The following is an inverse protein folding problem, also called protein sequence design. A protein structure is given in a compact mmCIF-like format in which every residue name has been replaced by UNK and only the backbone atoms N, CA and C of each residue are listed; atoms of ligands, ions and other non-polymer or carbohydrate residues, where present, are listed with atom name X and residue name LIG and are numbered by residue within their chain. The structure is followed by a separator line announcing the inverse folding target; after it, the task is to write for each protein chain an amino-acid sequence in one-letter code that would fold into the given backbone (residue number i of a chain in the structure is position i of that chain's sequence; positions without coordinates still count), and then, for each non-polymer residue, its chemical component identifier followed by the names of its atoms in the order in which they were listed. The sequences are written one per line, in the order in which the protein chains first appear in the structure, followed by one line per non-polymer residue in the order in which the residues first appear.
data_IF_329435826797
#
_entry.id   IF_329435826797
#
_cell.length_a   1.000
_cell.length_b   1.000
_cell.length_c   1.000
_cell.angle_alpha   90.00
_cell.angle_beta   90.00
_cell.angle_gamma   90.00
#
_symmetry.space_group_name_H-M   'P 1'
#
loop_
_entity.id
_entity.type
_entity.pdbx_description
1 polymer ?
#
# COMPACT_ATOMS: atom_id res chain seq x y z
N UNK A 1 14.57 -12.65 5.85
CA UNK A 1 14.38 -11.61 5.20
C UNK A 1 12.88 -11.07 4.72
N UNK A 2 13.19 -9.32 5.55
CA UNK A 2 11.92 -8.61 5.86
C UNK A 2 11.93 -8.27 4.17
N UNK A 3 10.34 -8.23 4.32
CA UNK A 3 9.15 -7.21 3.04
C UNK A 3 10.13 -7.08 1.95
N UNK A 4 9.59 -7.76 0.95
CA UNK A 4 10.25 -7.58 -0.66
C UNK A 4 9.71 -6.24 -1.33
N UNK A 5 8.51 -5.10 -0.38
CA UNK A 5 7.67 -4.02 -0.65
C UNK A 5 8.59 -2.94 -0.09
N UNK A 6 8.65 -1.79 -0.50
CA UNK A 6 9.24 -0.39 -0.11
C UNK A 6 8.13 0.24 -0.42
N UNK A 7 7.84 1.82 0.20
CA UNK A 7 6.78 2.53 0.22
C UNK A 7 6.21 2.70 1.51
N UNK A 8 4.67 3.53 1.73
CA UNK A 8 4.72 4.02 2.95
C UNK A 8 2.63 3.37 2.70
N UNK A 9 1.93 3.65 4.22
CA UNK A 9 1.02 4.18 3.97
C UNK A 9 0.69 5.55 4.76
N UNK A 10 -0.03 6.75 4.54
CA UNK A 10 -0.20 7.65 4.65
C UNK A 10 -1.63 7.75 5.19
N UNK A 11 -2.26 8.30 6.72
CA UNK A 11 -3.92 8.30 6.70
C UNK A 11 -3.95 9.52 5.96
N UNK A 12 -5.18 9.94 5.42
CA UNK A 12 -5.81 11.19 5.09
C UNK A 12 -6.48 12.02 6.24
N UNK A 13 -6.69 13.53 5.73
CA UNK A 13 -7.69 14.00 6.65
C UNK A 13 -9.38 13.80 6.72
N UNK A 14 -9.32 13.02 5.52
CA UNK A 14 -10.89 12.60 4.75
C UNK A 14 -10.85 11.38 5.06
N UNK A 15 -10.20 10.89 6.21
CA UNK A 15 -10.38 9.27 6.61
C UNK A 15 -9.84 8.08 5.45
N UNK A 16 -9.47 8.79 4.28
CA UNK A 16 -8.77 7.75 3.19
C UNK A 16 -7.69 7.38 3.88
N UNK A 17 -6.73 6.34 3.05
CA UNK A 17 -5.68 5.64 2.94
C UNK A 17 -5.18 5.39 1.97
N UNK A 18 -3.63 6.49 1.80
CA UNK A 18 -2.79 6.42 0.88
C UNK A 18 -1.79 5.16 0.80
N UNK A 19 -1.67 4.14 0.12
CA UNK A 19 -0.39 3.83 -0.05
C UNK A 19 -0.16 3.59 -1.42
N UNK A 20 1.68 3.86 -0.81
CA UNK A 20 2.42 3.83 -2.22
C UNK A 20 3.34 2.21 -1.82
N UNK A 21 3.57 1.59 -2.75
CA UNK A 21 4.00 -0.07 -2.81
C UNK A 21 4.71 -0.16 -4.09
N UNK A 22 6.19 -0.33 -4.05
CA UNK A 22 7.34 -0.82 -4.52
C UNK A 22 7.74 -2.39 -4.43
N UNK A 23 7.84 -3.05 -5.78
CA UNK A 23 8.88 -4.08 -5.54
C UNK A 23 8.77 -5.30 -6.33
N UNK A 24 8.77 -6.55 -6.22
CA UNK A 24 8.23 -7.28 -7.23
C UNK A 24 6.97 -7.31 -7.39
N UNK A 25 6.18 -7.37 -8.78
CA UNK A 25 4.91 -7.41 -9.32
C UNK A 25 4.14 -7.93 -8.29
N UNK A 26 4.51 -9.33 -8.11
CA UNK A 26 3.84 -10.35 -7.25
C UNK A 26 3.65 -10.61 -5.90
N UNK A 27 4.22 -9.23 -5.31
CA UNK A 27 4.22 -9.12 -4.41
C UNK A 27 3.07 -7.41 -4.02
N UNK A 28 3.95 -6.63 -5.09
CA UNK A 28 2.48 -5.72 -5.02
C UNK A 28 1.02 -6.31 -5.48
N UNK A 29 1.17 -6.99 -6.32
CA UNK A 29 -0.69 -7.47 -6.38
C UNK A 29 -0.82 -8.58 -5.25
N UNK A 30 -0.05 -9.19 -4.30
CA UNK A 30 -0.50 -9.74 -3.09
C UNK A 30 -0.65 -8.52 -1.95
N UNK A 31 0.03 -7.36 -1.93
CA UNK A 31 -0.61 -6.78 -0.76
C UNK A 31 -1.84 -5.68 -1.71
N UNK A 32 -2.04 -5.73 -3.16
CA UNK A 32 -3.07 -4.86 -3.68
C UNK A 32 -4.80 -5.68 -3.58
N UNK A 33 -4.64 -7.00 -3.33
CA UNK A 33 -5.38 -8.10 -2.83
C UNK A 33 -5.63 -8.16 -1.71
N UNK A 34 -5.02 -8.00 -0.77
CA UNK A 34 -5.65 -7.75 0.85
C UNK A 34 -6.00 -6.58 1.09
N UNK A 35 -5.39 -5.76 0.61
CA UNK A 35 -6.11 -4.06 0.64
C UNK A 35 -7.71 -4.11 0.20
N UNK A 36 -8.11 -5.07 -0.72
CA UNK A 36 -9.37 -5.12 -0.68
C UNK A 36 -10.29 -5.55 0.42
N UNK A 37 -9.49 -6.23 1.43
CA UNK A 37 -10.40 -6.89 2.73
C UNK A 37 -9.58 -6.13 3.86
N UNK A 38 -8.45 -5.34 3.96
CA UNK A 38 -7.54 -4.43 4.85
C UNK A 38 -7.36 -5.04 6.14
N UNK A 39 -6.71 -4.54 7.36
CA UNK A 39 -7.16 -5.08 8.48
C UNK A 39 -8.18 -5.19 9.05
N UNK A 40 -8.23 -6.64 10.15
CA UNK A 40 -9.45 -6.00 10.71
C UNK A 40 -10.46 -5.16 11.56
N UNK A 41 -9.52 -4.23 11.61
CA UNK A 41 -10.42 -2.91 12.02
C UNK A 41 -10.60 -1.81 11.35
N UNK A 42 -10.74 -2.34 10.00
CA UNK A 42 -10.84 -1.39 8.60
C UNK A 42 -12.17 -2.01 7.83
N UNK A 43 -12.62 -1.12 7.63
CA UNK A 43 -14.04 -1.51 6.50
C UNK A 43 -13.82 -0.90 4.99
N UNK A 44 -12.93 -1.50 4.14
CA UNK A 44 -12.75 -1.11 3.18
C UNK A 44 -13.56 -0.70 1.77
N UNK A 45 -14.59 0.55 1.90
CA UNK A 45 -15.53 0.85 1.04
C UNK A 45 -15.11 0.98 -0.60
N UNK A 46 -14.09 1.27 -0.91
CA UNK A 46 -13.67 1.60 -2.32
C UNK A 46 -11.92 0.91 -2.72
N UNK A 47 -11.38 0.92 -3.15
CA UNK A 47 -10.22 0.12 -3.64
C UNK A 47 -9.46 0.93 -5.12
N UNK A 48 -9.10 2.23 -5.40
CA UNK A 48 -8.84 2.52 -6.68
C UNK A 48 -6.89 2.38 -6.46
N UNK A 49 -6.28 1.98 -7.62
CA UNK A 49 -5.50 2.28 -7.53
C UNK A 49 -4.67 2.16 -9.24
N UNK A 50 -3.40 2.73 -9.89
CA UNK A 50 -2.91 3.43 -10.53
C UNK A 50 -1.37 2.78 -10.45
N UNK A 51 -0.79 2.32 -11.27
CA UNK A 51 0.73 2.71 -11.76
C UNK A 51 1.33 4.27 -11.42
N UNK A 52 2.30 4.13 -10.99
CA UNK A 52 2.88 5.62 -10.76
C UNK A 52 4.57 4.92 -11.03
N UNK A 53 5.33 6.31 -11.63
CA UNK A 53 6.68 5.83 -11.88
C UNK A 53 7.66 5.51 -10.49
N UNK A 54 8.38 4.66 -10.33
CA UNK A 54 9.38 4.29 -9.58
C UNK A 54 9.58 5.61 -8.41
N UNK A 55 9.72 5.51 -7.25
CA UNK A 55 10.22 6.56 -6.65
C UNK A 55 11.02 5.53 -5.77
N UNK A 56 12.21 6.46 -5.04
CA UNK A 56 13.80 6.17 -4.29
C UNK A 56 12.99 6.16 -2.92
N UNK A 57 12.55 5.13 -2.63
CA UNK A 57 11.94 4.80 -1.02
C UNK A 57 12.97 3.96 -0.58
N UNK A 58 13.57 3.64 0.68
CA UNK A 58 13.63 2.66 1.52
C UNK A 58 13.18 2.47 2.32
N UNK A 59 12.57 0.93 2.46
CA UNK A 59 12.02 1.13 3.68
C UNK A 59 10.74 0.76 3.20
N UNK A 60 9.40 0.82 4.90
CA UNK A 60 8.03 0.98 4.14
C UNK A 60 8.24 1.31 5.57
N UNK A 61 6.97 2.50 5.36
CA UNK A 61 6.90 3.58 6.75
C UNK A 61 5.05 4.03 6.35
N UNK A 62 5.00 4.28 8.01
CA UNK A 62 3.42 4.61 8.22
C UNK A 62 3.64 6.12 8.71
N UNK A 63 2.95 6.78 7.88
CA UNK A 63 2.98 8.47 7.74
C UNK A 63 1.63 8.62 8.17
#
# INVERSE_FOLDING_TARGET
MKHSLTGYARNEADGSVTVLMCGEERNVEALLAWLVQGPPTANVIQLVHEHVDWQAIDGFSIQ
#
